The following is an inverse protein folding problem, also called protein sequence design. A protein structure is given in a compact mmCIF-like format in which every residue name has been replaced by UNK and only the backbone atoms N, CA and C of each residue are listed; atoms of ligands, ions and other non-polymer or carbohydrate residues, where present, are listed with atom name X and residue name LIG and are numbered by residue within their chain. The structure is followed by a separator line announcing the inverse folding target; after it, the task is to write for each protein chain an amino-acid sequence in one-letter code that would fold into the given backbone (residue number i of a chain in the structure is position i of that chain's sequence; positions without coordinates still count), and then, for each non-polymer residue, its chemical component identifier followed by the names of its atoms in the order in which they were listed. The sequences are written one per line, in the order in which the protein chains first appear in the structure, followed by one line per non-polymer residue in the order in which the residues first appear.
data_IF_744156567384
#
_entry.id   IF_744156567384
#
_cell.length_a   1.000
_cell.length_b   1.000
_cell.length_c   1.000
_cell.angle_alpha   90.00
_cell.angle_beta   90.00
_cell.angle_gamma   90.00
#
_symmetry.space_group_name_H-M   'P 1'
#
loop_
_entity.id
_entity.type
_entity.pdbx_description
1 polymer ?
#
# COMPACT_ATOMS: atom_id res chain seq x y z
N UNK A 1 40.61 35.13 7.95
CA UNK A 1 40.39 35.91 6.76
C UNK A 1 39.91 34.80 5.70
N UNK A 2 38.60 35.09 5.17
CA UNK A 2 38.53 34.50 3.97
C UNK A 2 38.27 35.05 2.83
N UNK A 3 39.71 34.44 2.09
CA UNK A 3 40.01 35.21 0.54
C UNK A 3 38.81 34.90 0.22
N UNK A 4 38.52 36.24 -1.16
CA UNK A 4 37.49 36.43 -2.04
C UNK A 4 37.67 34.94 -2.78
N UNK A 5 36.90 34.42 -3.07
CA UNK A 5 36.81 33.46 -4.51
C UNK A 5 37.43 33.94 -5.36
N UNK A 6 37.78 33.32 -6.81
CA UNK A 6 38.63 33.76 -7.83
C UNK A 6 37.40 33.74 -8.66
N UNK A 7 36.89 34.32 -9.86
CA UNK A 7 35.71 34.29 -10.95
C UNK A 7 35.98 32.21 -11.52
N UNK A 8 37.03 32.09 -11.48
CA UNK A 8 37.79 30.33 -11.70
C UNK A 8 36.48 29.56 -10.92
N UNK A 9 37.11 29.79 -9.11
CA UNK A 9 36.64 28.74 -8.40
C UNK A 9 34.78 29.08 -8.18
N UNK A 10 34.22 30.31 -8.87
CA UNK A 10 32.88 30.00 -8.62
C UNK A 10 32.40 29.52 -9.57
N UNK A 11 32.94 29.58 -11.10
CA UNK A 11 32.71 28.74 -11.87
C UNK A 11 33.01 27.71 -11.28
N UNK A 12 33.63 26.60 -11.10
CA UNK A 12 33.78 25.00 -11.09
C UNK A 12 33.06 25.20 -9.78
N UNK A 13 32.57 25.44 -8.96
CA UNK A 13 31.95 25.63 -7.93
C UNK A 13 30.35 25.68 -8.21
N UNK A 14 29.89 26.48 -9.07
CA UNK A 14 28.63 25.74 -10.03
C UNK A 14 28.53 24.93 -10.81
N UNK A 15 29.16 24.43 -11.25
CA UNK A 15 29.62 23.07 -12.27
C UNK A 15 29.62 22.22 -11.74
N UNK A 16 30.31 21.75 -9.91
CA UNK A 16 29.77 20.85 -9.46
C UNK A 16 28.39 20.92 -8.55
N UNK A 17 27.86 22.24 -8.35
CA UNK A 17 26.38 21.97 -8.16
C UNK A 17 25.58 21.32 -8.97
N UNK A 18 25.79 21.95 -10.08
CA UNK A 18 24.81 21.32 -11.19
C UNK A 18 25.01 19.78 -11.39
N UNK A 19 26.29 19.47 -11.92
CA UNK A 19 26.86 18.16 -11.62
C UNK A 19 25.74 17.03 -10.63
N UNK A 20 26.11 17.85 -9.83
CA UNK A 20 25.41 17.30 -8.02
C UNK A 20 23.67 16.74 -8.16
N UNK A 21 23.56 17.93 -8.76
CA UNK A 21 21.83 17.77 -8.59
C UNK A 21 21.26 16.79 -9.78
N UNK A 22 22.33 16.77 -11.11
CA UNK A 22 21.85 16.41 -11.98
C UNK A 22 22.00 14.70 -10.80
N UNK A 23 23.41 14.15 -10.71
CA UNK A 23 23.37 13.09 -9.87
C UNK A 23 22.19 12.76 -9.11
N UNK A 24 21.83 13.86 -8.36
CA UNK A 24 21.12 13.08 -7.45
C UNK A 24 19.24 13.00 -7.96
N UNK A 25 19.61 13.72 -9.03
CA UNK A 25 18.11 13.44 -9.65
C UNK A 25 17.84 12.19 -10.26
N UNK A 26 18.93 11.84 -10.72
CA UNK A 26 19.45 9.74 -11.56
C UNK A 26 19.14 9.53 -10.13
N UNK A 27 19.96 9.36 -9.78
CA UNK A 27 19.50 8.42 -7.98
C UNK A 27 18.21 8.55 -7.51
N UNK A 28 17.31 9.57 -7.78
CA UNK A 28 16.07 9.81 -7.76
C UNK A 28 14.96 8.88 -8.75
N UNK A 29 15.12 8.76 -9.91
CA UNK A 29 14.74 7.89 -10.59
C UNK A 29 15.03 6.32 -10.64
N UNK A 30 16.17 5.75 -9.85
CA UNK A 30 16.32 4.37 -9.91
C UNK A 30 15.90 4.39 -8.35
N UNK A 31 15.50 4.76 -7.32
CA UNK A 31 14.84 4.22 -6.16
C UNK A 31 13.08 4.87 -6.63
N UNK A 32 12.52 5.11 -7.67
CA UNK A 32 11.16 4.71 -8.32
C UNK A 32 11.05 3.96 -8.73
N UNK A 33 12.17 3.23 -9.44
CA UNK A 33 11.93 2.22 -10.08
C UNK A 33 12.17 0.96 -9.20
N UNK A 34 13.18 1.03 -8.50
CA UNK A 34 13.35 0.01 -7.31
C UNK A 34 11.42 -0.12 -7.12
N UNK A 35 11.29 0.81 -6.12
CA UNK A 35 9.85 1.18 -5.66
C UNK A 35 8.65 0.27 -6.57
N UNK A 36 8.34 0.39 -7.73
CA UNK A 36 8.49 -0.21 -8.50
C UNK A 36 7.67 -1.83 -8.84
N UNK A 37 9.38 -2.00 -8.87
CA UNK A 37 9.85 -3.33 -9.17
C UNK A 37 9.01 -4.31 -7.34
N UNK A 38 9.24 -3.45 -6.40
CA UNK A 38 8.90 -4.36 -4.95
C UNK A 38 6.94 -3.89 -4.84
N UNK A 39 6.83 -2.86 -5.62
CA UNK A 39 5.10 -3.16 -5.82
C UNK A 39 4.81 -4.38 -6.69
N UNK A 40 5.42 -4.60 -7.73
CA UNK A 40 5.16 -5.23 -8.94
C UNK A 40 5.23 -6.66 -8.22
N UNK A 41 5.92 -7.23 -7.48
CA UNK A 41 6.19 -8.13 -6.49
C UNK A 41 5.08 -8.59 -5.61
N UNK A 42 4.98 -7.24 -4.69
CA UNK A 42 3.53 -6.96 -4.19
C UNK A 42 2.61 -7.89 -4.33
N UNK A 43 1.70 -7.27 -5.62
CA UNK A 43 1.03 -7.08 -6.57
C UNK A 43 0.82 -8.90 -6.74
N UNK A 44 1.45 -9.48 -7.37
CA UNK A 44 1.89 -10.51 -7.53
C UNK A 44 1.59 -11.90 -6.81
N UNK A 45 1.99 -11.57 -5.68
CA UNK A 45 2.03 -11.95 -4.36
C UNK A 45 0.61 -11.93 -4.04
N UNK A 46 -0.14 -10.91 -3.35
CA UNK A 46 -0.93 -10.37 -3.26
C UNK A 46 -2.53 -11.23 -4.14
N UNK A 47 -2.21 -11.54 -5.57
CA UNK A 47 -2.76 -12.43 -6.37
C UNK A 47 -2.74 -13.55 -6.11
N UNK A 48 -1.46 -14.27 -5.45
CA UNK A 48 -1.43 -15.64 -5.70
C UNK A 48 -1.87 -15.80 -3.78
N UNK A 49 -2.05 -15.44 -3.13
CA UNK A 49 -2.79 -15.53 -1.46
C UNK A 49 -4.20 -15.27 -1.96
N UNK A 50 -4.42 -14.10 -2.93
CA UNK A 50 -5.78 -14.30 -3.03
C UNK A 50 -6.51 -15.71 -4.04
N UNK A 51 -5.57 -16.34 -4.89
CA UNK A 51 -5.86 -17.42 -5.71
C UNK A 51 -6.25 -18.69 -4.29
N UNK A 52 -5.18 -18.58 -3.63
CA UNK A 52 -5.46 -19.54 -2.15
C UNK A 52 -6.10 -19.56 -1.27
N UNK A 53 -6.73 -18.51 -1.04
CA UNK A 53 -8.01 -18.01 -0.29
C UNK A 53 -9.35 -18.27 -1.03
N UNK A 54 -9.46 -18.45 -2.93
CA UNK A 54 -10.39 -18.78 -3.50
C UNK A 54 -10.87 -20.42 -3.23
N UNK A 55 -9.67 -21.36 -3.09
CA UNK A 55 -9.72 -22.56 -2.98
C UNK A 55 -10.06 -23.04 -1.81
N UNK A 56 -9.79 -22.25 -0.86
CA UNK A 56 -10.15 -22.23 0.71
C UNK A 56 -11.40 -22.03 0.69
N UNK A 57 -12.04 -21.36 0.28
CA UNK A 57 -13.32 -20.73 0.46
C UNK A 57 -14.48 -21.44 -0.69
N UNK A 58 -13.90 -22.24 -1.73
CA UNK A 58 -14.43 -23.54 -2.75
C UNK A 58 -14.61 -24.51 -1.62
N UNK A 59 -13.74 -24.89 -0.62
CA UNK A 59 -13.46 -26.09 -0.22
C UNK A 59 -15.07 -25.65 0.97
N UNK A 60 -14.49 -24.94 1.52
CA UNK A 60 -15.91 -24.52 2.92
C UNK A 60 -17.31 -24.89 2.26
N UNK A 61 -17.63 -24.10 0.96
CA UNK A 61 -18.43 -24.09 0.18
C UNK A 61 -19.17 -25.94 -0.18
N UNK A 62 -17.92 -26.71 -0.63
CA UNK A 62 -17.92 -28.00 -0.62
C UNK A 62 -18.66 -28.62 1.15
N UNK A 63 -17.70 -28.71 1.86
CA UNK A 63 -18.18 -28.95 2.81
C UNK A 63 -19.58 -28.38 3.89
N UNK A 64 -20.15 -26.94 3.07
CA UNK A 64 -21.24 -26.62 3.75
C UNK A 64 -22.59 -27.77 3.02
N UNK A 65 -22.51 -28.30 2.03
CA UNK A 65 -23.11 -28.97 1.49
C UNK A 65 -23.03 -30.29 1.69
N UNK A 66 -21.85 -30.37 2.43
CA UNK A 66 -21.88 -32.27 2.66
C UNK A 66 -22.24 -32.10 4.16
N UNK A 67 -21.86 -31.26 5.44
CA UNK A 67 -22.58 -31.82 6.58
C UNK A 67 -22.90 -29.87 6.89
N UNK A 68 -24.46 -29.00 6.82
CA UNK A 68 -24.87 -27.81 6.67
C UNK A 68 -24.52 -27.30 8.05
N UNK A 69 -24.76 -28.85 9.18
CA UNK A 69 -24.69 -28.82 10.32
C UNK A 69 -24.00 -27.74 11.41
N UNK A 70 -22.85 -28.56 11.07
CA UNK A 70 -21.23 -28.41 11.89
C UNK A 70 -20.40 -26.86 10.93
N UNK A 71 -20.78 -26.67 9.92
CA UNK A 71 -20.15 -26.01 8.90
C UNK A 71 -20.77 -24.60 8.82
N UNK A 72 -22.34 -24.76 8.49
CA UNK A 72 -22.57 -23.27 8.91
C UNK A 72 -21.80 -21.98 9.61
N UNK A 73 -21.81 -22.56 10.76
CA UNK A 73 -21.31 -21.46 11.91
C UNK A 73 -19.95 -20.56 11.32
N UNK A 74 -19.01 -21.77 10.56
CA UNK A 74 -17.74 -21.00 10.61
C UNK A 74 -17.80 -20.51 8.93
N UNK A 75 -18.39 -21.12 7.97
CA UNK A 75 -18.85 -20.80 6.92
C UNK A 75 -19.56 -19.05 6.94
N UNK A 76 -20.32 -18.68 8.25
CA UNK A 76 -20.52 -17.48 8.62
C UNK A 76 -20.01 -16.47 8.70
N UNK A 77 -19.00 -16.95 9.49
CA UNK A 77 -17.68 -16.21 10.16
C UNK A 77 -16.79 -15.53 9.17
N UNK A 78 -16.15 -16.54 8.17
CA UNK A 78 -15.71 -16.77 6.67
C UNK A 78 -16.44 -15.81 6.03
N UNK A 79 -17.36 -15.64 5.62
CA UNK A 79 -18.02 -14.68 5.12
C UNK A 79 -18.01 -13.20 5.61
N UNK A 80 -17.89 -13.12 6.94
CA UNK A 80 -17.87 -11.97 7.60
C UNK A 80 -16.61 -11.21 6.96
N UNK A 81 -15.57 -12.24 7.19
CA UNK A 81 -14.37 -11.76 7.39
C UNK A 81 -14.03 -11.29 5.61
N UNK A 82 -14.68 -12.27 4.97
CA UNK A 82 -14.62 -11.50 3.48
C UNK A 82 -15.05 -10.19 3.13
N UNK A 83 -16.15 -10.10 3.56
CA UNK A 83 -16.78 -9.04 3.84
C UNK A 83 -16.17 -7.73 3.90
N UNK A 84 -15.35 -7.86 5.60
CA UNK A 84 -14.51 -6.38 5.87
C UNK A 84 -13.61 -6.60 5.55
N UNK A 85 -12.74 -7.26 4.86
CA UNK A 85 -11.49 -7.46 3.95
C UNK A 85 -11.65 -6.38 2.42
N UNK A 86 -12.94 -6.68 1.68
CA UNK A 86 -13.69 -6.20 0.86
C UNK A 86 -13.82 -5.05 1.34
N UNK A 87 -14.32 -4.55 2.13
CA UNK A 87 -14.60 -3.01 2.91
C UNK A 87 -13.32 -2.35 2.67
N UNK A 88 -12.49 -2.67 3.74
CA UNK A 88 -11.11 -2.26 3.59
C UNK A 88 -10.59 -1.64 2.01
N UNK A 89 -10.48 -2.92 1.50
CA UNK A 89 -9.48 -2.99 -0.22
C UNK A 89 -10.78 -1.87 -1.13
N UNK A 90 -11.65 -1.81 -0.69
CA UNK A 90 -12.22 -0.96 -1.84
C UNK A 90 -12.13 0.58 -0.76
N UNK A 91 -12.18 0.34 0.23
CA UNK A 91 -11.27 1.94 0.75
C UNK A 91 -9.90 2.22 0.50
N UNK A 92 -8.92 1.36 0.51
CA UNK A 92 -7.91 1.84 0.12
C UNK A 92 -7.93 2.14 -1.68
N UNK A 93 -8.77 1.27 -2.32
CA UNK A 93 -8.56 1.71 -4.01
C UNK A 93 -9.05 3.40 -4.05
N UNK A 94 -9.88 3.63 -3.01
CA UNK A 94 -10.15 4.78 -3.38
C UNK A 94 -9.06 6.02 -2.85
N UNK A 95 -8.31 5.85 -2.23
CA UNK A 95 -6.97 6.22 -1.28
C UNK A 95 -6.28 6.56 -2.91
N UNK A 96 -5.87 5.09 -2.81
CA UNK A 96 -4.96 4.79 -4.51
C UNK A 96 -5.60 5.67 -5.79
N UNK A 97 -6.77 5.54 -6.18
CA UNK A 97 -7.69 6.77 -6.80
C UNK A 97 -7.41 8.22 -7.35
N UNK A 98 -7.36 8.25 -5.55
CA UNK A 98 -7.34 10.17 -5.41
C UNK A 98 -5.83 10.17 -6.08
N UNK A 99 -5.12 9.98 -5.28
CA UNK A 99 -3.71 9.44 -5.41
C UNK A 99 -3.42 10.25 -6.70
N UNK A 100 -3.55 9.41 -7.76
CA UNK A 100 -3.58 9.13 -8.99
C UNK A 100 -4.29 10.09 -9.91
N UNK A 101 -5.45 10.29 -9.39
CA UNK A 101 -5.72 11.86 -10.41
C UNK A 101 -4.99 13.25 -9.82
N UNK A 102 -4.44 13.52 -8.42
CA UNK A 102 -3.90 14.54 -8.31
C UNK A 102 -2.46 14.56 -8.95
N UNK A 103 -1.87 13.16 -8.81
CA UNK A 103 -0.66 13.17 -9.71
C UNK A 103 -0.92 13.51 -11.52
N UNK A 104 -2.09 13.84 -12.13
CA UNK A 104 -2.00 13.94 -13.13
C UNK A 104 -2.62 12.70 -13.74
N UNK A 105 -3.28 11.78 -13.37
CA UNK A 105 -3.64 10.34 -13.77
C UNK A 105 -2.09 9.36 -14.16
N UNK A 106 -2.82 8.24 -15.04
CA UNK A 106 -1.80 7.10 -15.61
C UNK A 106 -1.55 8.04 -17.31
N UNK A 107 -0.27 7.85 -17.47
CA UNK A 107 0.21 8.51 -18.79
C UNK A 107 0.36 7.48 -19.31
N UNK A 108 -0.44 7.88 -20.73
CA UNK A 108 -0.57 6.30 -22.08
C UNK A 108 0.66 5.95 -22.56
N UNK A 109 1.81 6.98 -22.60
CA UNK A 109 2.89 6.17 -22.97
C UNK A 109 3.80 5.63 -22.72
N UNK A 110 4.11 5.77 -21.05
CA UNK A 110 4.53 4.84 -19.49
C UNK A 110 3.75 3.77 -19.14
N UNK A 111 2.47 4.12 -19.63
CA UNK A 111 1.91 3.62 -18.51
C UNK A 111 2.07 3.74 -17.27
N UNK A 112 2.32 4.54 -16.55
CA UNK A 112 2.64 4.91 -14.87
C UNK A 112 2.31 6.09 -15.10
N UNK A 113 1.93 6.43 -13.50
CA UNK A 113 1.87 8.04 -12.91
C UNK A 113 2.52 8.79 -13.42
N UNK A 114 1.90 9.99 -13.93
CA UNK A 114 2.29 11.03 -14.80
C UNK A 114 3.28 12.02 -13.54
N UNK A 115 3.08 12.39 -12.61
CA UNK A 115 3.49 12.56 -11.56
C UNK A 115 4.07 12.23 -10.62
N UNK A 116 4.92 10.70 -10.94
CA UNK A 116 4.94 9.93 -9.61
C UNK A 116 6.24 9.90 -8.36
N UNK A 117 7.46 11.27 -9.49
CA UNK A 117 8.53 11.91 -8.46
C UNK A 117 7.34 13.17 -7.72
N UNK A 118 6.79 13.54 -7.51
CA UNK A 118 6.38 14.41 -6.92
C UNK A 118 5.59 13.81 -5.07
N UNK A 119 6.42 14.07 -4.62
CA UNK A 119 6.47 13.83 -3.38
C UNK A 119 5.48 15.04 -2.25
N UNK A 120 4.93 15.75 -3.03
CA UNK A 120 4.30 17.08 -2.72
C UNK A 120 2.82 16.60 -2.39
N UNK A 121 2.31 15.58 -3.81
CA UNK A 121 1.07 14.68 -3.30
C UNK A 121 0.71 14.11 -2.58
N UNK A 122 1.54 13.21 -2.04
CA UNK A 122 1.16 12.04 -1.33
C UNK A 122 0.96 12.83 -0.04
N UNK A 123 2.18 13.80 0.41
CA UNK A 123 2.31 14.61 1.58
C UNK A 123 1.24 15.20 1.73
N UNK A 124 0.32 15.71 0.69
CA UNK A 124 -0.78 16.68 1.27
C UNK A 124 -1.81 15.70 1.38
N UNK A 125 -2.30 14.77 0.11
CA UNK A 125 -3.50 13.36 0.52
C UNK A 125 -2.76 13.24 2.20
N UNK A 126 -2.26 12.76 2.15
CA UNK A 126 -1.85 11.60 3.21
C UNK A 126 -1.86 12.24 4.96
N UNK A 127 -1.74 13.43 4.67
CA UNK A 127 -1.28 14.52 6.34
C UNK A 127 -1.77 15.71 5.81
N UNK A 128 -1.82 16.51 4.93
CA UNK A 128 -2.86 17.83 5.22
C UNK A 128 -4.57 17.34 4.76
N UNK A 129 -4.58 16.37 3.77
CA UNK A 129 -6.66 15.99 4.05
C UNK A 129 -6.55 14.96 5.04
N UNK A 130 -6.05 14.59 5.98
CA UNK A 130 -5.51 13.41 7.21
C UNK A 130 -5.94 12.04 6.40
N UNK A 131 -6.09 11.60 5.29
CA UNK A 131 -6.47 10.36 4.74
C UNK A 131 -5.60 9.27 5.34
N UNK A 132 -4.35 9.51 5.95
CA UNK A 132 -3.42 8.59 6.89
C UNK A 132 -3.85 8.27 7.76
N UNK A 133 -4.51 9.29 8.61
CA UNK A 133 -5.58 9.06 9.87
C UNK A 133 -6.83 8.34 10.02
N UNK A 134 -7.45 8.39 8.53
CA UNK A 134 -8.43 7.68 8.41
C UNK A 134 -8.18 6.30 8.13
N UNK A 135 -7.47 6.23 6.82
CA UNK A 135 -6.70 4.87 6.84
C UNK A 135 -6.57 3.98 8.11
N UNK A 136 -5.68 4.54 8.80
CA UNK A 136 -5.29 3.48 10.12
C UNK A 136 -6.34 3.78 10.98
N UNK A 137 -7.39 4.45 11.16
CA UNK A 137 -8.52 4.08 12.29
C UNK A 137 -9.85 3.00 11.10
N UNK A 138 -9.23 3.10 9.36
CA UNK A 138 -10.03 1.99 9.26
C UNK A 138 -10.04 0.91 9.14
N UNK A 139 -8.28 0.75 9.00
CA UNK A 139 -7.46 -0.49 9.42
C UNK A 139 -7.73 -1.19 11.30
N UNK A 140 -7.75 -0.64 11.96
CA UNK A 140 -7.99 -0.84 13.56
C UNK A 140 -9.20 -1.28 13.73
N UNK A 141 -10.12 -0.54 12.96
CA UNK A 141 -11.76 -0.83 13.10
C UNK A 141 -12.11 -2.09 12.13
N UNK A 142 -11.09 -2.33 11.13
CA UNK A 142 -11.29 -3.57 10.29
C UNK A 142 -10.43 -4.80 11.13
N UNK A 143 -9.26 -4.99 11.91
CA UNK A 143 -8.82 -5.53 13.21
C UNK A 143 -9.66 -5.99 14.21
N UNK A 144 -10.59 -5.26 14.69
CA UNK A 144 -11.53 -5.38 15.57
C UNK A 144 -12.32 -6.13 15.51
N UNK A 145 -13.01 -5.79 13.97
CA UNK A 145 -13.48 -6.49 13.82
C UNK A 145 -13.27 -8.21 13.72
N UNK A 146 -12.06 -8.52 12.98
CA UNK A 146 -11.72 -9.65 12.70
C UNK A 146 -11.54 -10.22 14.01
N UNK A 147 -10.74 -9.66 15.01
CA UNK A 147 -10.74 -10.06 16.49
C UNK A 147 -11.97 -10.42 17.36
N UNK A 148 -12.88 -9.92 16.83
CA UNK A 148 -15.18 -10.36 17.24
C UNK A 148 -15.13 -11.80 16.78
N UNK A 149 -14.44 -12.29 15.13
CA UNK A 149 -14.65 -13.50 14.74
C UNK A 149 -13.94 -14.43 15.51
N UNK A 150 -12.97 -14.41 15.63
CA UNK A 150 -11.40 -15.48 16.16
C UNK A 150 -11.98 -15.80 17.74
N UNK A 151 -12.67 -17.24 18.25
CA UNK A 151 -12.39 -17.89 19.25
C UNK A 151 -11.44 -16.86 20.62
N UNK A 152 -11.99 -16.76 21.76
CA UNK A 152 -11.02 -16.45 22.98
C UNK A 152 -9.91 -17.33 22.83
N UNK A 153 -10.26 -18.03 22.39
CA UNK A 153 -8.41 -19.39 22.77
C UNK A 153 -7.67 -19.02 21.25
N UNK A 154 -7.67 -18.71 20.65
CA UNK A 154 -6.90 -18.42 19.38
C UNK A 154 -6.72 -17.02 18.98
N UNK A 155 -7.32 -15.83 19.68
CA UNK A 155 -6.81 -14.67 19.90
C UNK A 155 -6.01 -14.09 19.91
N UNK A 156 -4.83 -14.56 20.82
CA UNK A 156 -3.48 -14.42 20.83
C UNK A 156 -2.38 -14.95 20.04
N UNK A 157 -2.78 -15.63 18.74
CA UNK A 157 -2.01 -16.23 17.96
C UNK A 157 -2.79 -15.30 16.55
N UNK A 158 -3.54 -14.83 16.77
CA UNK A 158 -4.42 -13.63 15.61
C UNK A 158 -3.98 -12.29 15.61
N UNK A 159 -4.08 -11.71 16.89
CA UNK A 159 -3.10 -10.55 17.46
C UNK A 159 -1.73 -10.40 17.05
N UNK A 160 -1.22 -11.36 17.47
CA UNK A 160 0.29 -11.33 16.52
C UNK A 160 0.42 -10.97 15.31
N UNK A 161 -0.55 -11.89 14.34
CA UNK A 161 -0.41 -11.64 12.59
C UNK A 161 -1.09 -10.24 11.79
N UNK A 162 -1.99 -9.47 12.91
CA UNK A 162 -2.53 -8.31 12.66
C UNK A 162 -1.98 -6.68 13.11
N UNK A 163 -0.94 -6.75 13.78
CA UNK A 163 0.06 -5.92 14.45
C UNK A 163 0.69 -5.39 13.60
N UNK A 164 0.66 -5.19 12.29
CA UNK A 164 1.42 -4.66 11.48
C UNK A 164 1.06 -3.18 11.17
N UNK A 165 0.53 -2.59 12.43
CA UNK A 165 0.13 -1.36 12.03
C UNK A 165 0.61 -0.40 13.33
#
# INVERSE_FOLDING_TARGET
MAGKETPRQRMIGMMYLVLTAMLALNVSEEFMNAFKLVNDGLVITAGNFSAANKITYDAFEASLRNDPVKTKPFYDKAQLAKKYTSELDAYIETIKNELTELAGGIDEETNDIAKRSDMEIGTQLMLTAKRGTELKAKILETRAKFMNLVDSKDRAEFNFSLNAV
#
